data_IF_598212368122
#
_entry.id   IF_598212368122
#
_cell.length_a   1.000
_cell.length_b   1.000
_cell.length_c   1.000
_cell.angle_alpha   90.00
_cell.angle_beta   90.00
_cell.angle_gamma   90.00
#
_symmetry.space_group_name_H-M   'P 1'
#
loop_
_entity.id
_entity.type
_entity.pdbx_description
1 polymer ?
#
# COMPACT_ATOMS: atom_id res chain seq x y z
N UNK A 1 -2.11 -11.13 1.64
CA UNK A 1 -3.09 -11.25 0.48
C UNK A 1 -3.22 -10.03 -0.35
N UNK A 2 -3.90 -10.05 -1.31
CA UNK A 2 -4.27 -8.55 -2.09
C UNK A 2 -5.25 -7.94 -1.43
N UNK A 3 -5.88 -8.24 -0.64
CA UNK A 3 -7.06 -7.15 -0.63
C UNK A 3 -6.69 -6.58 0.78
N UNK A 4 -6.12 -6.98 1.65
CA UNK A 4 -5.24 -6.45 2.62
C UNK A 4 -4.00 -5.34 2.35
N UNK A 5 -3.58 -5.67 1.10
CA UNK A 5 -2.67 -4.94 0.61
C UNK A 5 -3.00 -3.45 0.00
N UNK A 6 -4.38 -4.21 -0.77
CA UNK A 6 -4.95 -3.03 -1.29
C UNK A 6 -5.23 -1.36 -0.83
N UNK A 7 -6.47 -2.00 0.66
CA UNK A 7 -6.50 -1.69 2.02
C UNK A 7 -5.13 -0.54 2.64
N UNK A 8 -3.71 -1.29 2.56
CA UNK A 8 -2.93 -0.50 3.36
C UNK A 8 -2.47 0.34 2.21
N UNK A 9 -1.96 0.13 0.94
CA UNK A 9 -1.49 0.95 -0.12
C UNK A 9 -2.59 2.55 -0.33
N UNK A 10 -3.81 1.89 -0.18
CA UNK A 10 -4.86 3.28 0.07
C UNK A 10 -4.79 4.32 1.05
N UNK A 11 -4.60 3.61 2.18
CA UNK A 11 -4.29 4.52 3.50
C UNK A 11 -3.27 4.98 3.41
N UNK A 12 -2.07 4.45 3.03
CA UNK A 12 -0.57 4.87 2.38
C UNK A 12 -0.52 6.56 2.23
N UNK A 13 -1.88 6.62 0.97
CA UNK A 13 -1.99 7.59 0.09
C UNK A 13 -3.15 8.29 0.82
N UNK A 14 -3.55 7.95 1.76
CA UNK A 14 -4.89 9.16 2.71
C UNK A 14 -6.23 9.04 1.55
N UNK A 15 -6.51 8.06 0.84
CA UNK A 15 -7.32 7.73 0.21
C UNK A 15 -8.52 7.37 1.21
N UNK A 16 -10.12 7.64 1.23
CA UNK A 16 -10.92 6.74 1.76
C UNK A 16 -11.07 6.01 0.32
N UNK A 17 -12.03 4.79 0.70
CA UNK A 17 -12.72 4.06 -0.06
C UNK A 17 -13.54 4.72 -1.72
N UNK A 18 -14.12 5.53 -0.72
CA UNK A 18 -14.65 6.58 -1.46
C UNK A 18 -14.15 6.96 -3.16
N UNK A 19 -13.06 7.43 -2.30
CA UNK A 19 -12.10 8.25 -3.05
C UNK A 19 -11.22 7.51 -4.14
N UNK A 20 -10.82 6.75 -3.96
CA UNK A 20 -10.44 5.65 -4.45
C UNK A 20 -11.13 4.81 -5.78
N UNK A 21 -12.41 4.82 -5.34
CA UNK A 21 -13.27 4.15 -5.92
C UNK A 21 -13.28 5.19 -7.31
N UNK A 22 -13.62 6.63 -6.64
CA UNK A 22 -13.35 7.82 -7.77
C UNK A 22 -12.37 8.03 -9.26
N UNK A 23 -11.55 7.69 -8.31
CA UNK A 23 -10.39 7.77 -9.20
C UNK A 23 -10.14 6.12 -10.52
N UNK A 24 -10.70 5.30 -9.80
CA UNK A 24 -10.82 4.11 -10.70
C UNK A 24 -11.80 4.14 -11.50
N UNK A 25 -12.53 4.74 -11.47
CA UNK A 25 -14.36 4.70 -11.70
C UNK A 25 -15.25 3.52 -11.49
N UNK A 26 -14.85 3.34 -10.62
CA UNK A 26 -15.87 1.87 -9.61
C UNK A 26 -16.84 2.50 -8.58
N UNK A 27 -17.27 1.64 -7.98
CA UNK A 27 -18.28 2.29 -6.82
C UNK A 27 -17.47 1.84 -5.44
N UNK A 28 -17.52 2.70 -4.65
CA UNK A 28 -17.09 2.61 -3.05
C UNK A 28 -17.56 1.21 -2.35
N UNK A 29 -18.76 0.32 -2.96
CA UNK A 29 -18.81 -1.00 -2.80
C UNK A 29 -18.21 -2.15 -3.04
N UNK A 30 -17.62 -1.83 -3.98
CA UNK A 30 -17.13 -2.59 -5.39
C UNK A 30 -15.19 -2.69 -4.55
N UNK A 31 -14.72 -1.28 -4.05
CA UNK A 31 -13.56 -1.08 -3.60
C UNK A 31 -13.40 -1.65 -2.44
N UNK A 32 -14.41 -1.53 -1.49
CA UNK A 32 -14.66 -2.77 -0.30
C UNK A 32 -14.36 -4.24 -0.44
N UNK A 33 -15.41 -4.60 -1.39
CA UNK A 33 -15.16 -6.57 -1.78
C UNK A 33 -13.65 -6.38 -1.96
N UNK A 34 -13.40 -5.72 -2.86
CA UNK A 34 -11.61 -5.91 -3.38
C UNK A 34 -10.98 -6.36 -1.58
N UNK A 35 -11.21 -5.30 -0.97
CA UNK A 35 -10.42 -4.98 0.10
C UNK A 35 -10.80 -6.19 1.30
N UNK A 36 -11.98 -7.01 0.96
CA UNK A 36 -12.01 -7.99 1.99
C UNK A 36 -12.02 -9.20 1.66
N UNK A 37 -11.51 -9.38 0.07
CA UNK A 37 -11.24 -10.34 -0.78
C UNK A 37 -12.67 -11.16 -0.96
N UNK A 38 -13.77 -10.92 -1.12
CA UNK A 38 -15.14 -11.29 -1.43
C UNK A 38 -14.93 -11.07 -3.16
N UNK A 39 -14.32 -10.18 -3.92
CA UNK A 39 -14.00 -10.27 -5.28
C UNK A 39 -12.63 -10.06 -5.72
N UNK A 40 -12.08 -10.78 -6.67
CA UNK A 40 -10.90 -10.25 -7.33
C UNK A 40 -11.10 -9.34 -8.40
N UNK A 41 -10.17 -8.20 -8.27
CA UNK A 41 -10.46 -7.18 -9.20
C UNK A 41 -9.65 -8.12 -10.76
N UNK A 42 -10.11 -7.13 -11.72
CA UNK A 42 -10.18 -7.38 -13.10
C UNK A 42 -7.95 -7.30 -13.53
N UNK A 43 -7.39 -7.72 -14.61
CA UNK A 43 -6.19 -7.28 -14.59
C UNK A 43 -5.95 -5.75 -15.33
N UNK A 44 -7.27 -5.28 -16.21
CA UNK A 44 -7.38 -4.15 -16.00
C UNK A 44 -7.29 -3.35 -14.87
N UNK A 45 -7.76 -3.02 -14.07
CA UNK A 45 -8.23 -2.99 -12.63
C UNK A 45 -6.40 -2.94 -11.83
N UNK A 46 -5.76 -3.85 -11.79
CA UNK A 46 -4.71 -3.98 -10.73
C UNK A 46 -4.06 -3.45 -11.58
N UNK A 47 -4.19 -2.55 -12.75
CA UNK A 47 -3.15 -1.91 -13.66
C UNK A 47 -3.00 -0.77 -13.03
N UNK A 48 -4.49 -0.17 -13.48
CA UNK A 48 -4.99 0.97 -12.62
C UNK A 48 -4.48 1.05 -11.16
N UNK A 49 -4.46 0.28 -10.07
CA UNK A 49 -4.65 0.38 -8.76
C UNK A 49 -2.86 0.65 -8.61
N UNK A 50 -2.56 -0.14 -8.94
CA UNK A 50 -0.48 -0.01 -9.38
C UNK A 50 -0.58 1.85 -9.79
N UNK A 51 -1.29 1.43 -10.88
CA UNK A 51 -0.75 3.36 -11.23
C UNK A 51 -0.90 4.58 -10.05
N UNK A 52 -2.18 4.34 -9.60
CA UNK A 52 -2.72 5.21 -8.52
C UNK A 52 -1.85 4.95 -7.50
N UNK A 53 -1.69 3.49 -6.73
CA UNK A 53 -0.52 3.72 -5.58
C UNK A 53 1.12 3.89 -6.51
N UNK A 54 1.62 4.12 -6.99
CA UNK A 54 2.80 4.59 -7.68
C UNK A 54 3.50 3.22 -7.10
N UNK A 55 3.31 1.88 -7.43
CA UNK A 55 4.09 0.67 -7.01
C UNK A 55 3.63 -0.02 -8.49
N UNK A 56 4.12 -1.65 -8.87
CA UNK A 56 4.06 -2.40 -9.70
C UNK A 56 3.08 -3.20 -9.45
N UNK A 57 1.97 -3.80 -10.65
CA UNK A 57 1.54 -5.13 -10.75
C UNK A 57 2.08 -5.96 -9.39
N UNK A 58 3.51 -6.52 -9.58
CA UNK A 58 3.95 -7.40 -9.00
C UNK A 58 3.90 -7.15 -7.29
N UNK A 59 3.99 -5.75 -7.08
CA UNK A 59 4.51 -5.34 -5.75
C UNK A 59 2.72 -5.30 -5.43
N UNK A 60 1.86 -5.18 -6.39
CA UNK A 60 0.63 -5.04 -5.82
C UNK A 60 -0.27 -6.56 -5.32
N UNK A 61 0.53 -7.39 -5.86
CA UNK A 61 -0.03 -8.71 -5.78
C UNK A 61 0.85 -9.96 -5.16
N UNK A 62 1.69 -9.36 -4.87
CA UNK A 62 2.66 -10.24 -3.81
C UNK A 62 3.42 -9.65 -3.21
N UNK A 63 3.70 -8.27 -2.66
CA UNK A 63 3.93 -7.82 -1.71
C UNK A 63 5.83 -7.36 -1.89
N UNK A 64 6.17 -7.75 -2.72
CA UNK A 64 7.56 -7.95 -3.59
C UNK A 64 7.85 -6.98 -4.78
N UNK A 65 9.26 -5.78 -4.85
CA UNK A 65 9.07 -5.52 -5.76
C UNK A 65 9.66 -6.07 -7.05
N UNK A 66 8.40 -5.64 -8.04
CA UNK A 66 9.40 -6.15 -9.43
C UNK A 66 10.60 -5.97 -9.90
N UNK A 67 11.01 -6.46 -11.18
CA UNK A 67 12.80 -6.33 -11.54
C UNK A 67 12.80 -4.81 -11.84
N UNK A 68 13.80 -3.78 -11.08
CA UNK A 68 14.29 -2.67 -11.49
C UNK A 68 13.14 -1.70 -10.51
N UNK A 69 12.48 -2.37 -9.59
CA UNK A 69 11.73 -1.49 -9.21
C UNK A 69 11.91 -0.95 -7.52
N UNK A 70 12.49 -1.78 -6.79
CA UNK A 70 12.94 -1.85 -5.37
C UNK A 70 13.56 -0.06 -4.96
N UNK A 71 13.83 0.50 -5.99
CA UNK A 71 13.92 2.13 -5.45
C UNK A 71 12.78 2.47 -5.58
N UNK A 72 11.78 2.63 -6.37
CA UNK A 72 10.33 3.46 -6.39
C UNK A 72 9.74 2.79 -5.03
N UNK A 73 9.62 1.56 -4.49
CA UNK A 73 9.54 0.60 -3.48
C UNK A 73 9.92 1.66 -1.73
N UNK A 74 11.27 1.49 -1.98
CA UNK A 74 12.27 2.57 -0.72
C UNK A 74 11.53 3.72 -0.63
N UNK A 75 11.60 4.20 -2.01
CA UNK A 75 11.19 5.91 -1.37
C UNK A 75 9.69 6.23 -1.27
N UNK A 76 8.79 5.23 -1.35
CA UNK A 76 7.49 5.20 -1.05
C UNK A 76 7.59 4.96 0.34
N UNK A 77 7.76 3.86 0.81
CA UNK A 77 8.61 3.78 2.33
C UNK A 77 9.11 4.26 3.28
N UNK A 78 9.81 5.08 2.49
CA UNK A 78 10.96 6.07 3.38
C UNK A 78 10.13 7.46 3.34
N UNK A 79 9.27 7.67 2.85
CA UNK A 79 8.30 8.64 3.12
C UNK A 79 7.32 8.30 4.63
N UNK A 80 7.12 7.25 4.33
CA UNK A 80 6.24 6.76 5.42
C UNK A 80 6.86 6.59 6.80
N UNK A 81 8.47 6.17 6.65
CA UNK A 81 8.99 6.11 7.88
C UNK A 81 9.30 6.96 8.07
N UNK A 82 9.63 8.71 7.52
CA UNK A 82 9.78 9.45 8.19
C UNK A 82 9.00 10.27 9.50
N UNK A 83 7.83 10.12 9.18
CA UNK A 83 6.45 10.06 9.80
C UNK A 83 6.27 9.24 10.66
N UNK A 84 6.74 7.89 10.82
CA UNK A 84 6.55 7.39 11.56
C UNK A 84 7.29 7.37 13.15
N UNK A 85 8.69 7.57 12.34
CA UNK A 85 10.15 8.04 13.38
C UNK A 85 9.16 9.01 14.31
N UNK A 86 9.23 9.99 13.44
CA UNK A 86 8.62 11.60 14.39
C UNK A 86 7.35 11.32 15.61
N UNK A 87 6.48 10.26 14.85
CA UNK A 87 5.48 9.56 16.24
C UNK A 87 6.44 9.04 17.08
N UNK A 88 7.23 8.30 16.71
CA UNK A 88 7.70 7.20 18.35
C UNK A 88 8.76 7.88 18.62
N UNK A 89 9.52 9.03 18.21
CA UNK A 89 10.46 10.09 18.98
C UNK A 89 9.34 10.81 19.95
N UNK A 90 8.42 11.20 19.68
CA UNK A 90 7.29 11.83 20.82
C UNK A 90 7.07 11.23 21.68
N UNK A 91 6.58 9.83 21.56
CA UNK A 91 6.25 8.97 22.61
C UNK A 91 7.75 8.49 23.57
N UNK A 92 9.02 8.49 22.85
CA UNK A 92 10.09 8.39 23.88
C UNK A 92 10.41 6.65 23.45
N UNK A 93 9.69 6.06 22.15
CA UNK A 93 10.19 5.00 21.96
C UNK A 93 10.88 5.05 20.20
N UNK A 94 12.24 5.49 20.20
CA UNK A 94 12.71 5.51 19.10
C UNK A 94 13.13 4.13 18.77
N UNK A 95 12.79 4.12 17.03
CA UNK A 95 13.29 2.71 16.60
C UNK A 95 14.04 3.09 15.22
N UNK A 96 15.21 2.32 14.95
CA UNK A 96 15.75 2.98 14.02
C UNK A 96 14.89 2.86 12.21
N UNK A 97 15.43 3.64 11.58
CA UNK A 97 14.47 3.58 10.06
C UNK A 97 14.61 2.47 9.31
N UNK A 98 15.80 1.37 9.91
CA UNK A 98 15.69 -0.06 8.89
C UNK A 98 14.46 -1.09 9.87
N UNK A 99 14.81 -0.53 11.18
CA UNK A 99 13.61 -1.49 11.77
C UNK A 99 12.39 -0.81 11.55
N UNK A 100 11.80 0.27 11.64
CA UNK A 100 10.84 0.52 11.19
C UNK A 100 10.03 0.33 9.12
N UNK A 101 11.89 0.21 8.65
CA UNK A 101 11.57 0.06 7.06
C UNK A 101 10.76 -1.76 6.92
N UNK A 102 11.73 -2.48 7.82
CA UNK A 102 10.96 -4.28 7.99
C UNK A 102 9.65 -4.06 8.61
N UNK A 103 9.85 -3.37 9.51
CA UNK A 103 8.06 -3.60 9.98
C UNK A 103 6.70 -3.20 9.17
N UNK A 104 6.90 -1.86 8.61
CA UNK A 104 5.63 -1.67 7.27
C UNK A 104 6.30 -2.36 6.25
N UNK A 105 7.24 -3.08 6.12
CA UNK A 105 7.10 -4.11 4.85
C UNK A 105 6.51 -5.02 5.10
N UNK A 106 6.44 -5.74 6.02
CA UNK A 106 5.73 -6.52 6.72
C UNK A 106 4.63 -6.85 7.07
N UNK A 107 4.26 -5.16 7.10
CA UNK A 107 2.57 -4.86 7.22
C UNK A 107 2.05 -5.19 5.72
N UNK A 108 2.64 -4.79 4.72
CA UNK A 108 2.06 -4.66 3.77
C UNK A 108 2.30 -5.39 2.61
N UNK A 109 3.14 -6.91 3.18
CA UNK A 109 3.01 -8.27 2.94
C UNK A 109 2.08 -9.22 3.56
N UNK A 110 1.74 -8.92 4.89
CA UNK A 110 1.13 -9.40 5.14
C UNK A 110 -0.89 -10.10 5.22
N UNK A 111 -0.89 -11.03 5.18
CA UNK A 111 -2.56 -11.05 4.30
C UNK A 111 -3.25 -10.43 5.37
#
# INVERSE_FOLDING_TARGET
MLGARIAALRRNRGLSQAELARRLRISPSAVGMYEQGRREPSVELLVAMAGEFRVSTDFLLTGKPGPGEESSVLEFLSARLDTAQEQLQRRGNPMSRQELAILLAAMLMEP
#
